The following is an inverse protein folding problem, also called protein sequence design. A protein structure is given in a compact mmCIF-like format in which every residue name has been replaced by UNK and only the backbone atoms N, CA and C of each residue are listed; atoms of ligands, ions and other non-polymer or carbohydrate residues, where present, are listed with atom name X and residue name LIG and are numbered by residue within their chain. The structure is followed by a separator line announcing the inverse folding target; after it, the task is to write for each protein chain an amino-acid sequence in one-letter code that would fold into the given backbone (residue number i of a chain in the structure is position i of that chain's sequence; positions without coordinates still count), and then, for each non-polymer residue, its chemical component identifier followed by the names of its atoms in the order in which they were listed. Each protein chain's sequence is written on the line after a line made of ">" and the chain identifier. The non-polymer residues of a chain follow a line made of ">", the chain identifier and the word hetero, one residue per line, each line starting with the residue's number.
data_IF_182321523443
#
_entry.id   IF_182321523443
#
_cell.length_a   1.000
_cell.length_b   1.000
_cell.length_c   1.000
_cell.angle_alpha   90.00
_cell.angle_beta   90.00
_cell.angle_gamma   90.00
#
_symmetry.space_group_name_H-M   'P 1'
#
loop_
_entity.id
_entity.type
_entity.pdbx_description
1 polymer ?
#
# COMPACT_ATOMS: atom_id res chain seq x y z
N UNK A 1 36.05 3.18 -58.29
CA UNK A 1 34.54 3.41 -57.76
C UNK A 1 34.86 2.41 -57.05
N UNK A 2 34.96 2.47 -55.26
CA UNK A 2 35.39 1.97 -54.29
C UNK A 2 35.20 2.23 -53.04
N UNK A 3 33.19 3.03 -52.70
CA UNK A 3 32.88 3.10 -51.88
C UNK A 3 31.23 2.57 -51.44
N UNK A 4 31.12 1.31 -51.46
CA UNK A 4 30.20 0.71 -51.05
C UNK A 4 29.72 -0.52 -50.33
N UNK A 5 30.90 -0.46 -49.17
CA UNK A 5 31.16 -1.12 -48.70
C UNK A 5 31.39 -1.13 -46.77
N UNK A 6 30.84 -0.19 -46.46
CA UNK A 6 30.91 -0.29 -44.46
C UNK A 6 30.26 0.65 -44.07
N UNK A 7 28.55 0.40 -43.92
CA UNK A 7 27.42 1.05 -43.34
C UNK A 7 26.38 -0.17 -42.95
N UNK A 8 26.92 -1.57 -42.98
CA UNK A 8 25.35 -2.32 -42.29
C UNK A 8 26.52 -3.24 -41.32
N UNK A 9 27.22 -2.50 -39.95
CA UNK A 9 27.46 -3.13 -38.99
C UNK A 9 26.93 -2.37 -37.45
N UNK A 10 26.85 -1.23 -38.00
CA UNK A 10 26.25 -0.24 -36.64
C UNK A 10 24.72 -0.33 -36.27
N UNK A 11 24.22 -1.56 -36.37
CA UNK A 11 22.67 -1.66 -35.71
C UNK A 11 22.39 -3.09 -35.18
N UNK A 12 23.68 -3.43 -34.87
CA UNK A 12 23.34 -4.45 -33.68
C UNK A 12 23.75 -4.28 -32.39
N UNK A 13 24.21 -3.50 -32.46
CA UNK A 13 24.22 -3.01 -30.70
C UNK A 13 23.52 -2.70 -29.80
N UNK A 14 22.02 -2.26 -29.92
CA UNK A 14 20.91 -1.50 -29.51
C UNK A 14 19.64 -2.32 -29.16
N UNK A 15 19.92 -3.99 -28.80
CA UNK A 15 18.56 -4.40 -27.87
C UNK A 15 19.20 -5.12 -27.32
N UNK A 16 19.94 -5.15 -26.60
CA UNK A 16 19.52 -5.58 -25.10
C UNK A 16 19.06 -4.31 -24.12
N UNK A 17 18.25 -4.15 -24.82
CA UNK A 17 16.45 -3.98 -23.94
C UNK A 17 16.46 -5.01 -22.36
N UNK A 18 17.29 -5.34 -21.44
CA UNK A 18 16.85 -6.08 -20.57
C UNK A 18 15.13 -5.05 -19.86
N UNK A 19 14.59 -5.10 -20.63
CA UNK A 19 13.22 -5.02 -20.17
C UNK A 19 12.97 -5.62 -18.54
N UNK A 20 13.56 -5.56 -17.56
CA UNK A 20 13.07 -6.82 -16.42
C UNK A 20 11.68 -5.81 -16.47
N UNK A 21 10.29 -6.85 -16.94
CA UNK A 21 9.25 -6.82 -17.43
C UNK A 21 8.68 -6.31 -15.63
N UNK A 22 8.11 -5.06 -15.50
CA UNK A 22 8.11 -4.89 -14.06
C UNK A 22 6.76 -5.35 -13.86
N UNK A 23 6.35 -5.73 -12.52
CA UNK A 23 5.48 -6.59 -12.43
C UNK A 23 3.75 -5.79 -12.39
N UNK A 24 3.18 -6.51 -13.31
CA UNK A 24 2.12 -5.40 -13.60
C UNK A 24 1.18 -4.38 -12.48
N UNK A 25 1.37 -5.20 -11.13
CA UNK A 25 0.61 -4.29 -9.81
C UNK A 25 2.01 -3.25 -9.65
N UNK A 26 2.83 -3.04 -10.19
CA UNK A 26 3.69 -2.02 -9.76
C UNK A 26 3.13 0.08 -10.24
N UNK A 27 3.13 0.46 -9.03
CA UNK A 27 2.51 2.07 -9.49
C UNK A 27 1.41 2.36 -8.50
N UNK A 28 0.66 3.64 -8.11
CA UNK A 28 -0.15 3.57 -7.09
C UNK A 28 -1.80 3.14 -7.59
N UNK A 29 -2.52 2.99 -6.79
CA UNK A 29 -3.49 2.51 -7.22
C UNK A 29 -4.66 3.14 -5.94
N UNK A 30 -5.91 3.32 -6.03
CA UNK A 30 -7.02 3.24 -5.26
C UNK A 30 -8.45 2.89 -5.12
N UNK A 31 -9.40 2.87 -3.98
CA UNK A 31 -10.51 2.17 -3.71
C UNK A 31 -11.48 3.08 -3.03
N UNK A 32 -12.33 3.00 -2.93
CA UNK A 32 -12.94 3.26 -2.17
C UNK A 32 -14.12 2.11 -1.26
N UNK A 33 -13.61 1.82 -0.11
CA UNK A 33 -13.99 0.56 0.79
C UNK A 33 -16.13 0.90 1.23
N UNK A 34 -16.36 -0.40 1.11
CA UNK A 34 -17.74 -0.26 1.42
C UNK A 34 -18.48 0.98 2.41
N UNK A 35 -17.47 1.02 3.65
CA UNK A 35 -17.50 1.77 4.48
C UNK A 35 -17.61 3.53 4.29
N UNK A 36 -17.55 3.46 2.87
CA UNK A 36 -16.90 5.07 2.79
C UNK A 36 -15.16 5.51 3.09
N UNK A 37 -14.39 4.57 3.46
CA UNK A 37 -13.19 5.01 3.32
C UNK A 37 -12.35 5.33 1.92
N UNK A 38 -11.42 5.93 2.21
CA UNK A 38 -10.91 5.85 0.63
C UNK A 38 -9.36 5.47 0.83
N UNK A 39 -8.68 4.68 0.15
CA UNK A 39 -7.43 3.85 0.46
C UNK A 39 -6.66 3.74 -0.82
N UNK A 40 -5.07 4.05 -0.32
CA UNK A 40 -4.32 4.40 -1.65
C UNK A 40 -2.80 3.07 -1.60
N UNK A 41 -2.76 2.51 -2.45
CA UNK A 41 -1.71 1.79 -2.27
C UNK A 41 -1.09 2.32 -3.35
N UNK A 42 0.72 2.19 -2.44
CA UNK A 42 1.97 2.49 -3.63
C UNK A 42 2.25 1.40 -3.81
N UNK A 43 2.78 0.59 -5.00
CA UNK A 43 3.01 -0.77 -4.71
C UNK A 43 4.48 -0.67 -5.66
N UNK A 44 5.82 -0.94 -5.16
CA UNK A 44 7.04 -0.46 -5.74
C UNK A 44 7.76 -2.12 -5.51
N UNK A 45 8.95 -2.37 -6.52
CA UNK A 45 9.71 -3.52 -6.51
C UNK A 45 10.28 -3.91 -5.07
N UNK A 46 10.57 -2.80 -4.17
CA UNK A 46 10.80 -3.14 -2.33
C UNK A 46 9.73 -2.48 -1.63
N UNK A 47 8.80 -1.94 -1.89
CA UNK A 47 7.76 -1.80 -0.68
C UNK A 47 6.30 -2.05 -1.26
N UNK A 48 5.59 -2.16 -0.30
CA UNK A 48 3.74 -1.97 -0.75
C UNK A 48 4.04 -0.72 0.58
N UNK A 49 3.16 0.40 0.33
CA UNK A 49 2.35 1.39 0.96
C UNK A 49 1.17 1.42 0.68
N UNK A 50 0.15 1.28 2.33
CA UNK A 50 -0.71 1.76 2.27
C UNK A 50 -1.38 2.95 3.32
N UNK A 51 -2.39 3.56 2.55
CA UNK A 51 -3.05 5.02 3.05
C UNK A 51 -4.71 4.62 2.79
N UNK A 52 -4.91 5.09 4.45
CA UNK A 52 -7.02 4.67 4.52
C UNK A 52 -7.12 6.62 5.14
N UNK A 53 -8.46 6.34 5.12
CA UNK A 53 -9.31 7.59 5.72
C UNK A 53 -9.51 7.21 7.12
N UNK A 54 -9.44 5.91 7.10
CA UNK A 54 -9.70 5.06 9.05
C UNK A 54 -8.63 5.51 9.75
N UNK A 55 -7.42 6.19 9.47
CA UNK A 55 -6.84 6.04 10.18
C UNK A 55 -4.88 6.81 9.64
N UNK A 56 -4.48 7.99 10.38
CA UNK A 56 -2.96 8.01 10.28
C UNK A 56 -2.37 7.44 10.19
N UNK A 57 -2.19 6.09 10.48
CA UNK A 57 -1.18 5.33 10.38
C UNK A 57 -0.90 4.91 8.84
N UNK A 58 0.25 4.82 8.13
CA UNK A 58 0.86 4.23 7.32
C UNK A 58 1.06 2.56 7.38
N UNK A 59 0.92 2.06 6.53
CA UNK A 59 1.03 0.06 6.68
C UNK A 59 1.91 0.41 5.69
N UNK A 60 3.42 -0.36 5.99
CA UNK A 60 3.92 -0.15 5.04
C UNK A 60 4.29 -1.73 5.35
N UNK A 61 4.82 -2.77 3.71
CA UNK A 61 5.39 -3.53 3.68
C UNK A 61 6.57 -4.21 3.10
N UNK A 62 7.77 -4.67 3.09
CA UNK A 62 8.64 -4.79 2.28
C UNK A 62 7.74 -5.82 1.40
N UNK A 63 8.84 -5.69 0.25
CA UNK A 63 8.17 -6.29 -1.27
C UNK A 63 8.75 -6.93 -1.94
N UNK A 64 8.67 -8.52 -2.44
CA UNK A 64 9.62 -8.93 -3.55
C UNK A 64 9.01 -9.12 -4.46
N UNK A 65 9.35 -9.58 -5.82
CA UNK A 65 8.54 -9.72 -6.90
C UNK A 65 9.18 -11.20 -7.07
N UNK A 66 8.35 -12.12 -7.26
CA UNK A 66 8.78 -13.58 -7.14
C UNK A 66 7.77 -14.54 -8.11
N UNK A 67 8.67 -15.17 -9.35
CA UNK A 67 7.62 -15.66 -10.20
C UNK A 67 6.02 -14.74 -11.27
N UNK A 68 6.34 -13.56 -11.00
CA UNK A 68 5.37 -12.30 -10.64
C UNK A 68 4.16 -12.53 -10.20
N UNK A 69 4.93 -12.76 -8.71
CA UNK A 69 3.79 -12.59 -7.71
C UNK A 69 4.54 -11.46 -6.42
N UNK A 70 3.52 -10.96 -5.75
CA UNK A 70 3.95 -9.74 -5.14
C UNK A 70 4.48 -10.69 -3.42
N UNK A 71 5.50 -10.93 -2.92
CA UNK A 71 5.75 -12.00 -1.48
C UNK A 71 6.07 -10.46 -0.75
N UNK A 72 4.80 -9.92 0.09
CA UNK A 72 4.97 -9.42 1.00
C UNK A 72 5.13 -9.76 2.76
N UNK A 73 5.95 -8.72 3.64
CA UNK A 73 6.58 -9.10 5.01
C UNK A 73 6.93 -7.91 5.29
N UNK A 74 6.12 -7.88 6.80
CA UNK A 74 6.21 -6.63 7.56
C UNK A 74 7.51 -6.55 7.90
N UNK A 75 7.70 -5.15 8.08
CA UNK A 75 9.04 -4.56 8.45
C UNK A 75 9.57 -4.93 10.36
N UNK A 76 10.61 -5.93 10.28
CA UNK A 76 10.97 -6.52 12.10
C UNK A 76 10.79 -5.37 12.95
N UNK A 77 10.47 -4.26 12.76
CA UNK A 77 10.89 -3.21 13.72
C UNK A 77 9.74 -2.11 14.14
N UNK A 78 8.60 -2.97 14.28
CA UNK A 78 7.47 -1.93 15.10
C UNK A 78 6.92 -2.88 16.12
N UNK A 79 5.93 -2.37 16.95
CA UNK A 79 5.22 -2.67 18.30
C UNK A 79 4.32 -3.69 18.05
N UNK A 80 3.98 -3.77 16.72
CA UNK A 80 2.77 -5.40 16.37
C UNK A 80 3.12 -6.40 16.72
N UNK A 81 2.74 -7.24 16.71
CA UNK A 81 2.73 -8.91 16.23
C UNK A 81 3.46 -9.15 14.96
N UNK A 82 4.06 -9.33 14.78
CA UNK A 82 4.25 -9.80 12.73
C UNK A 82 3.23 -10.56 12.02
N UNK A 83 2.03 -10.01 11.58
CA UNK A 83 1.31 -10.13 10.84
C UNK A 83 1.90 -11.10 9.46
N UNK A 84 1.46 -12.66 9.74
CA UNK A 84 2.06 -13.39 8.48
C UNK A 84 2.40 -12.88 7.71
N UNK A 85 3.70 -13.04 6.75
CA UNK A 85 4.01 -13.10 5.51
C UNK A 85 3.21 -13.39 4.39
N UNK A 86 2.32 -12.43 3.40
CA UNK A 86 1.58 -12.77 2.87
C UNK A 86 2.09 -12.96 1.08
N UNK A 87 1.78 -14.00 0.19
CA UNK A 87 1.54 -13.95 -1.00
C UNK A 87 0.27 -13.61 -1.54
N UNK A 88 0.76 -11.86 -2.69
CA UNK A 88 -0.46 -11.34 -3.12
C UNK A 88 -0.08 -11.45 -4.66
N UNK A 89 -1.02 -12.29 -5.28
CA UNK A 89 -1.34 -12.58 -6.83
C UNK A 89 -1.86 -11.13 -7.11
N UNK A 90 -1.90 -11.32 -9.03
CA UNK A 90 -2.58 -10.60 -10.05
C UNK A 90 -3.29 -11.46 -10.79
N UNK A 91 -4.96 -11.24 -10.12
CA UNK A 91 -5.61 -12.29 -10.48
C UNK A 91 -6.23 -11.81 -12.18
N UNK A 92 -6.33 -10.29 -11.82
CA UNK A 92 -7.00 -9.64 -13.47
C UNK A 92 -6.32 -8.14 -13.26
N UNK A 93 -6.36 -7.95 -14.52
CA UNK A 93 -5.42 -6.71 -15.03
C UNK A 93 -6.22 -6.23 -16.15
N UNK A 94 -6.11 -4.66 -16.23
CA UNK A 94 -6.47 -3.96 -17.37
C UNK A 94 -5.56 -2.28 -16.80
N UNK A 95 -5.73 -1.62 -17.82
CA UNK A 95 -4.51 -0.26 -18.14
C UNK A 95 -5.29 0.59 -16.56
N UNK A 96 -6.19 0.28 -16.47
CA UNK A 96 -6.97 1.43 -15.28
C UNK A 96 -7.72 0.40 -14.23
N UNK A 97 -7.05 -0.72 -14.01
CA UNK A 97 -7.53 -1.38 -12.88
C UNK A 97 -7.19 -2.65 -12.52
N UNK A 98 -6.99 -3.35 -11.51
CA UNK A 98 -5.94 -4.89 -10.84
C UNK A 98 -7.10 -5.16 -9.98
N UNK A 99 -6.81 -6.49 -10.35
CA UNK A 99 -7.88 -7.44 -8.94
C UNK A 99 -6.81 -7.78 -8.08
N UNK A 100 -6.20 -7.40 -6.73
CA UNK A 100 -5.03 -8.43 -6.48
C UNK A 100 -5.92 -9.23 -5.49
N UNK A 101 -5.41 -10.65 -4.83
CA UNK A 101 -6.15 -11.58 -4.19
C UNK A 101 -4.99 -11.90 -3.14
N UNK A 102 -5.17 -11.96 -2.02
CA UNK A 102 -4.16 -12.61 -0.35
C UNK A 102 -4.35 -14.11 -0.82
N UNK A 103 -2.87 -14.19 -0.75
CA UNK A 103 -2.96 -16.15 -0.12
C UNK A 103 -3.40 -16.18 0.95
N UNK A 104 -2.92 -15.76 1.61
CA UNK A 104 -3.39 -15.61 3.54
C UNK A 104 -4.88 -15.64 3.69
N UNK A 105 -5.09 -14.07 3.76
CA UNK A 105 -7.23 -14.52 3.59
C UNK A 105 -7.59 -15.11 2.52
N UNK A 106 -7.07 -15.07 1.39
CA UNK A 106 -7.78 -15.39 0.37
C UNK A 106 -8.83 -14.05 0.04
N UNK A 107 -9.01 -13.13 0.65
CA UNK A 107 -9.40 -11.67 0.12
C UNK A 107 -9.24 -11.25 -1.32
N UNK A 108 -10.19 -10.42 -1.97
CA UNK A 108 -9.87 -9.70 -3.10
C UNK A 108 -9.91 -8.57 -3.15
N UNK A 109 -8.72 -7.40 -3.33
CA UNK A 109 -8.86 -6.44 -3.57
C UNK A 109 -8.64 -5.66 -5.13
N UNK A 110 -10.14 -5.25 -5.75
CA UNK A 110 -10.27 -4.58 -6.50
C UNK A 110 -10.10 -2.99 -6.54
N UNK A 111 -9.02 -2.84 -7.35
CA UNK A 111 -7.92 -1.39 -7.78
C UNK A 111 -7.89 -0.71 -8.52
N UNK A 112 -8.20 0.81 -8.93
CA UNK A 112 -8.51 1.47 -9.58
C UNK A 112 -7.03 2.01 -10.10
N UNK A 113 -6.58 2.30 -10.98
CA UNK A 113 -5.42 3.54 -11.39
C UNK A 113 -5.38 4.52 -10.99
N UNK A 114 -4.49 4.96 -9.85
CA UNK A 114 -4.31 6.52 -9.56
C UNK A 114 -3.06 7.03 -10.15
N UNK A 115 -3.10 8.17 -10.77
CA UNK A 115 -1.73 8.67 -11.67
C UNK A 115 -1.65 9.83 -10.57
N UNK A 116 -0.63 9.38 -9.16
CA UNK A 116 -0.03 10.39 -8.96
C UNK A 116 1.61 10.01 -7.75
N UNK A 117 2.45 10.95 -7.73
CA UNK A 117 3.82 9.41 -6.86
C UNK A 117 3.53 9.63 -5.81
N UNK A 118 4.29 9.31 -4.89
CA UNK A 118 5.05 9.31 -3.82
C UNK A 118 6.36 9.43 -3.72
N UNK A 119 6.39 10.65 -3.00
CA UNK A 119 7.76 10.73 -2.34
C UNK A 119 8.50 9.32 -1.90
N UNK A 120 9.83 8.71 -2.36
CA UNK A 120 10.35 7.83 -1.38
C UNK A 120 10.56 7.95 -0.30
N UNK A 121 10.86 6.89 0.74
CA UNK A 121 10.98 7.09 2.08
C UNK A 121 12.19 7.76 2.45
N UNK A 122 12.32 8.99 3.15
CA UNK A 122 13.49 9.43 3.71
C UNK A 122 13.58 9.16 4.88
N UNK A 123 14.60 7.93 4.98
CA UNK A 123 14.99 7.14 6.63
C UNK A 123 15.59 8.64 7.41
N UNK A 124 15.90 9.30 6.57
CA UNK A 124 17.08 10.38 7.44
C UNK A 124 16.02 11.83 8.29
N UNK A 125 14.84 11.78 7.76
CA UNK A 125 13.59 12.59 8.05
C UNK A 125 12.52 11.75 7.93
N UNK A 126 12.17 10.77 8.88
CA UNK A 126 10.91 10.34 8.78
C UNK A 126 10.17 10.77 9.49
N UNK A 127 10.19 11.40 10.12
CA UNK A 127 8.81 12.52 10.79
C UNK A 127 8.15 13.31 9.58
N UNK A 128 9.36 13.88 9.16
CA UNK A 128 8.47 15.26 8.31
C UNK A 128 8.52 14.35 7.13
N UNK A 129 8.44 13.40 6.29
CA UNK A 129 8.39 12.22 5.29
C UNK A 129 7.17 11.80 5.33
N UNK A 130 6.27 11.05 6.99
CA UNK A 130 5.62 10.94 7.39
C UNK A 130 4.09 12.00 7.13
N UNK A 131 4.37 13.19 7.79
CA UNK A 131 3.49 13.97 8.07
C UNK A 131 3.29 14.94 6.33
N UNK A 132 4.51 15.18 5.53
CA UNK A 132 3.92 15.10 4.17
C UNK A 132 3.46 14.15 2.93
N UNK A 133 3.90 12.92 3.58
CA UNK A 133 2.89 11.97 2.78
C UNK A 133 1.21 11.84 3.29
N UNK A 134 0.88 11.59 4.19
CA UNK A 134 -0.21 12.00 4.94
C UNK A 134 -1.04 13.08 4.43
N UNK A 135 -0.43 14.41 4.62
CA UNK A 135 -1.37 15.65 4.02
C UNK A 135 -1.17 15.56 2.73
N UNK A 136 -0.58 14.76 1.84
CA UNK A 136 -1.09 14.87 0.16
C UNK A 136 -1.91 13.44 0.16
N UNK A 137 -1.75 12.58 1.10
CA UNK A 137 -2.89 11.38 0.81
C UNK A 137 -4.11 12.51 1.56
N UNK A 138 -4.62 13.13 2.51
CA UNK A 138 -5.23 13.33 2.84
C UNK A 138 -6.21 14.63 1.92
N UNK A 139 -5.34 15.29 1.02
CA UNK A 139 -5.66 16.19 0.21
C UNK A 139 -6.09 15.80 -0.69
N UNK A 140 -5.97 14.70 -0.93
CA UNK A 140 -6.18 13.82 -2.92
C UNK A 140 -7.51 13.41 -1.87
N UNK A 141 -7.67 12.54 -0.46
CA UNK A 141 -9.01 11.78 -0.56
C UNK A 141 -9.80 13.04 0.40
N UNK A 142 -9.78 14.23 0.55
CA UNK A 142 -11.00 15.23 0.10
C UNK A 142 -11.26 15.73 -1.06
N UNK A 143 -11.00 15.05 -2.27
CA UNK A 143 -11.47 15.39 -3.64
C UNK A 143 -12.27 14.34 -4.09
N UNK A 144 -12.27 13.07 -3.47
CA UNK A 144 -12.88 11.75 -3.37
C UNK A 144 -14.30 11.42 -2.53
N UNK A 145 -15.22 11.61 -3.58
CA UNK A 145 -16.60 11.21 -2.43
C UNK A 145 -16.30 9.76 -2.56
N UNK A 146 -16.00 9.00 -1.34
CA UNK A 146 -16.50 7.40 -0.97
C UNK A 146 -17.58 7.48 -0.53
N UNK A 147 -18.49 7.11 -0.69
CA UNK A 147 -19.88 6.96 0.29
C UNK A 147 -20.41 5.44 0.53
N UNK A 148 -20.84 5.22 2.14
CA UNK A 148 -20.92 4.56 3.60
C UNK A 148 -21.95 3.83 2.27
N UNK A 149 -21.69 2.62 1.66
CA UNK A 149 -22.97 1.24 1.52
C UNK A 149 -23.33 0.45 2.43
N UNK A 150 -22.40 1.00 3.71
CA UNK A 150 -22.87 -0.53 4.57
C UNK A 150 -24.58 -0.60 4.92
N UNK A 151 -25.20 -1.34 4.91
CA UNK A 151 -26.67 -1.58 6.16
C UNK A 151 -26.76 -0.88 7.68
N UNK A 152 -27.14 -1.37 8.42
CA UNK A 152 -27.38 -0.56 10.25
C UNK A 152 -26.52 -1.37 10.88
N UNK A 153 -26.78 -2.79 10.14
CA UNK A 153 -26.01 -3.54 11.29
C UNK A 153 -24.66 -3.85 11.37
N UNK A 154 -24.36 -3.25 9.56
CA UNK A 154 -22.31 -3.19 9.34
C UNK A 154 -22.48 -2.05 10.06
N UNK A 155 -23.23 -0.81 10.58
CA UNK A 155 -22.00 0.14 10.62
C UNK A 155 -22.37 -0.24 12.45
N UNK A 156 -22.99 -0.89 13.12
CA UNK A 156 -23.29 -1.28 14.78
C UNK A 156 -21.98 -1.57 15.33
N UNK A 157 -21.75 -2.78 14.39
CA UNK A 157 -20.50 -3.29 14.74
C UNK A 157 -18.91 -2.58 14.92
N UNK A 158 -19.34 -1.58 13.91
CA UNK A 158 -17.76 -0.30 13.89
C UNK A 158 -17.86 0.27 15.06
N UNK A 159 -19.12 0.87 16.03
CA UNK A 159 -18.97 1.40 16.89
C UNK A 159 -18.95 0.69 18.48
N UNK A 160 -19.59 -0.34 18.33
CA UNK A 160 -18.82 -1.62 19.40
C UNK A 160 -17.64 -1.60 19.62
N UNK A 161 -16.98 -1.47 18.49
CA UNK A 161 -14.90 -2.05 18.20
C UNK A 161 -14.62 -1.05 19.20
N UNK A 162 -14.75 0.06 18.23
CA UNK A 162 -14.51 1.69 18.83
C UNK A 162 -14.82 1.86 20.14
N UNK A 163 -15.56 1.16 20.76
CA UNK A 163 -15.72 1.23 22.26
C UNK A 163 -14.74 0.51 23.38
N UNK A 164 -15.08 -0.61 22.44
CA UNK A 164 -14.11 -1.65 23.44
C UNK A 164 -12.75 -1.13 23.49
N UNK A 165 -12.12 -0.44 22.49
CA UNK A 165 -10.51 0.01 22.20
C UNK A 165 -10.44 0.90 23.10
N UNK A 166 -11.47 1.83 23.28
CA UNK A 166 -11.53 3.37 24.40
C UNK A 166 -11.46 2.58 25.63
N UNK A 167 -12.35 1.56 25.91
CA UNK A 167 -12.61 1.08 27.17
C UNK A 167 -10.86 0.23 27.73
N UNK A 168 -10.32 -0.30 26.93
CA UNK A 168 -8.98 -1.33 27.26
C UNK A 168 -8.12 0.02 27.06
N UNK A 169 -8.15 0.88 26.44
CA UNK A 169 -6.45 2.17 26.65
C UNK A 169 -6.94 2.96 28.06
N UNK A 170 -8.39 3.17 28.79
CA UNK A 170 -8.56 3.69 30.09
C UNK A 170 -7.84 3.26 31.27
N UNK A 171 -8.10 1.81 31.07
CA UNK A 171 -7.34 0.67 31.92
C UNK A 171 -6.46 0.87 32.23
N UNK A 172 -5.67 0.54 31.23
CA UNK A 172 -3.99 0.76 30.84
C UNK A 172 -3.23 1.88 31.65
N UNK A 173 -3.62 3.47 31.26
CA UNK A 173 -3.89 4.62 32.21
C UNK A 173 -3.79 4.42 33.72
N UNK A 174 -4.76 3.94 33.81
CA UNK A 174 -5.03 3.47 35.59
C UNK A 174 -4.18 2.54 35.86
N UNK A 175 -3.79 1.46 35.84
CA UNK A 175 -2.67 1.08 36.18
C UNK A 175 -1.24 1.26 36.19
N UNK A 176 -1.33 2.60 35.57
CA UNK A 176 0.43 3.30 35.38
C UNK A 176 0.32 4.30 36.26
N UNK A 177 -0.67 4.54 36.90
CA UNK A 177 -0.83 5.72 38.12
C UNK A 177 -0.66 4.81 39.29
N UNK A 178 -1.56 4.14 39.28
CA UNK A 178 -1.29 3.27 40.52
C UNK A 178 0.25 2.12 41.16
N UNK A 179 1.41 2.35 39.90
CA UNK A 179 2.14 1.71 40.24
C UNK A 179 3.53 2.72 40.17
N UNK A 180 3.00 4.10 40.38
CA UNK A 180 4.06 5.10 40.68
C UNK A 180 4.08 5.82 41.95
N UNK A 181 3.40 5.35 42.74
CA UNK A 181 2.70 5.46 44.69
C UNK A 181 3.10 4.49 44.64
N UNK A 182 4.33 4.07 45.09
CA UNK A 182 5.15 3.41 46.41
C UNK A 182 6.21 3.75 46.47
#
# INVERSE_FOLDING_TARGET
>A
MKHIKLTFVLLLFFNCQNSKEEHVAIGTWNKCDKDGSYIEWKITNQYMLILTTRSNEIFLFKNNIINNNLVLSEFKNGTRLVGNNDTVVTVRRSKNKIILRSRFTGDYSELNKAEFDFEPIDSTNLELWRKNILSEFNRRASNVICTDTRNKDEKRYDFEVENIGELEMDKLDKIKIDSIEN
#
